data_IF_736638106797
#
_entry.id   IF_736638106797
#
_cell.length_a   1.000
_cell.length_b   1.000
_cell.length_c   1.000
_cell.angle_alpha   90.00
_cell.angle_beta   90.00
_cell.angle_gamma   90.00
#
_symmetry.space_group_name_H-M   'P 1'
#
loop_
_entity.id
_entity.type
_entity.pdbx_description
1 polymer ?
#
# COMPACT_ATOMS: atom_id res chain seq x y z
N UNK A 1 11.01 -6.39 22.03
CA UNK A 1 11.09 -6.49 20.45
C UNK A 1 11.24 -4.97 19.61
N UNK A 2 12.28 -4.96 18.79
CA UNK A 2 12.13 -4.00 17.97
C UNK A 2 12.06 -4.13 16.51
N UNK A 3 11.01 -3.23 15.51
CA UNK A 3 10.82 -3.85 14.35
C UNK A 3 11.83 -2.76 13.61
N UNK A 4 12.76 -3.68 13.14
CA UNK A 4 13.29 -3.11 12.10
C UNK A 4 13.02 -2.45 10.81
N UNK A 5 12.55 -1.37 10.47
CA UNK A 5 11.95 -0.71 9.47
C UNK A 5 12.80 -0.34 8.42
N UNK A 6 12.80 -0.05 6.70
CA UNK A 6 13.63 -0.04 5.58
C UNK A 6 14.00 1.04 6.10
N UNK A 7 15.13 1.85 5.99
CA UNK A 7 15.01 3.34 5.80
C UNK A 7 14.62 4.05 4.68
N UNK A 8 14.83 3.01 3.39
CA UNK A 8 13.69 3.67 2.41
C UNK A 8 13.28 2.78 1.33
N UNK A 9 11.83 3.04 1.15
CA UNK A 9 11.49 2.10 -0.09
C UNK A 9 11.86 2.48 -1.47
N UNK A 10 11.63 1.20 -2.30
CA UNK A 10 11.97 1.45 -3.94
C UNK A 10 10.94 1.96 -4.24
N UNK A 11 11.07 2.91 -5.07
CA UNK A 11 9.40 3.15 -6.21
C UNK A 11 9.67 2.49 -7.67
N UNK A 12 10.86 1.81 -8.22
CA UNK A 12 11.07 1.35 -9.63
C UNK A 12 10.09 0.00 -9.08
N UNK A 13 9.05 0.66 -10.38
CA UNK A 13 7.78 -0.86 -10.69
C UNK A 13 8.60 -2.37 -11.12
N UNK A 14 9.65 -2.06 -12.05
CA UNK A 14 10.78 -3.40 -12.38
C UNK A 14 10.67 -4.29 -11.22
N UNK A 15 11.13 -3.85 -9.88
CA UNK A 15 11.12 -4.45 -8.35
C UNK A 15 9.84 -5.11 -8.41
N UNK A 16 8.27 -4.55 -8.26
CA UNK A 16 7.60 -5.07 -8.49
C UNK A 16 7.02 -5.97 -9.35
N UNK A 17 7.42 -6.17 -10.53
CA UNK A 17 6.85 -6.71 -11.29
C UNK A 17 7.75 -8.02 -11.60
N UNK A 18 7.28 -9.22 -10.68
CA UNK A 18 7.85 -10.22 -10.97
C UNK A 18 7.61 -10.58 -12.26
N UNK A 19 9.04 -11.34 -12.91
CA UNK A 19 9.08 -11.98 -14.15
C UNK A 19 9.29 -11.34 -15.12
N UNK A 20 10.20 -11.75 -16.54
CA UNK A 20 10.00 -11.83 -17.51
C UNK A 20 10.49 -10.08 -17.98
N UNK A 21 11.77 -9.80 -18.27
CA UNK A 21 12.32 -9.48 -19.86
C UNK A 21 13.83 -9.19 -19.35
N UNK A 22 14.60 -10.45 -20.24
CA UNK A 22 15.81 -10.11 -20.56
C UNK A 22 16.08 -8.50 -21.21
N UNK A 23 17.62 -8.40 -20.70
CA UNK A 23 18.06 -7.79 -21.41
C UNK A 23 19.43 -7.13 -20.37
N UNK A 24 20.49 -7.56 -21.01
CA UNK A 24 22.10 -7.23 -20.12
C UNK A 24 22.23 -5.49 -20.62
N UNK A 25 22.52 -4.80 -19.22
CA UNK A 25 23.63 -3.65 -19.25
C UNK A 25 23.92 -3.36 -18.05
N UNK A 26 24.33 -4.06 -17.50
CA UNK A 26 24.71 -3.57 -15.59
C UNK A 26 26.06 -3.16 -15.28
N UNK A 27 26.40 -1.99 -16.03
CA UNK A 27 27.49 -1.20 -16.19
C UNK A 27 27.45 0.74 -16.73
N UNK A 28 26.43 1.08 -15.57
CA UNK A 28 26.94 2.61 -15.39
C UNK A 28 26.20 2.87 -14.26
N UNK A 29 27.09 3.63 -13.58
CA UNK A 29 26.15 4.76 -12.19
C UNK A 29 25.09 4.39 -11.59
N UNK A 30 25.43 3.43 -10.59
CA UNK A 30 24.56 2.96 -9.74
C UNK A 30 23.94 4.17 -8.44
N UNK A 31 24.64 4.84 -8.11
CA UNK A 31 24.47 6.32 -6.97
C UNK A 31 23.30 6.98 -7.05
N UNK A 32 23.39 7.45 -8.69
CA UNK A 32 22.34 8.70 -8.85
C UNK A 32 21.55 8.34 -9.04
N UNK A 33 20.99 7.13 -9.82
CA UNK A 33 19.82 6.86 -10.21
C UNK A 33 18.64 6.33 -8.73
N UNK A 34 19.34 5.48 -7.92
CA UNK A 34 18.64 5.37 -6.75
C UNK A 34 17.85 6.59 -6.03
N UNK A 35 18.32 7.88 -5.73
CA UNK A 35 17.82 9.02 -5.23
C UNK A 35 16.25 9.11 -5.46
N UNK A 36 16.46 9.35 -7.41
CA UNK A 36 15.32 9.45 -7.79
C UNK A 36 14.40 8.26 -7.61
N UNK A 37 14.81 7.24 -7.48
CA UNK A 37 13.77 5.87 -7.81
C UNK A 37 13.66 5.20 -6.01
N UNK A 38 14.50 6.12 -5.05
CA UNK A 38 13.02 5.80 -3.62
C UNK A 38 12.80 6.80 -2.90
N UNK A 39 12.32 6.74 -2.07
CA UNK A 39 11.17 7.80 -1.14
C UNK A 39 11.92 6.43 0.31
N UNK A 40 12.01 7.91 1.11
CA UNK A 40 12.33 7.67 2.91
C UNK A 40 11.16 6.93 3.42
N UNK A 41 11.24 6.35 4.26
CA UNK A 41 10.41 5.96 4.55
C UNK A 41 9.74 6.63 5.96
N UNK A 42 9.84 7.49 6.43
CA UNK A 42 9.50 8.31 7.09
C UNK A 42 8.66 9.43 6.48
N UNK A 43 8.65 9.56 5.07
CA UNK A 43 8.17 10.58 3.74
C UNK A 43 6.73 9.67 4.35
N UNK A 44 6.32 8.47 4.04
CA UNK A 44 5.26 7.75 4.16
C UNK A 44 4.58 7.12 5.16
N UNK A 45 5.60 6.74 6.54
CA UNK A 45 4.84 6.46 7.67
C UNK A 45 5.51 7.63 8.82
N UNK A 46 4.65 7.97 9.85
CA UNK A 46 4.92 8.52 11.08
C UNK A 46 5.35 7.27 12.21
N UNK A 47 7.07 7.38 12.11
CA UNK A 47 7.77 6.65 12.99
C UNK A 47 7.60 6.95 14.30
N UNK A 48 7.66 7.94 14.87
CA UNK A 48 6.80 7.92 16.63
C UNK A 48 5.84 7.73 16.61
N UNK A 49 4.74 8.32 15.94
CA UNK A 49 3.83 7.26 16.08
C UNK A 49 3.57 5.95 16.18
N UNK A 50 4.24 5.29 15.18
CA UNK A 50 4.43 3.85 15.12
C UNK A 50 5.48 3.02 16.46
N UNK A 51 6.14 4.03 16.91
CA UNK A 51 7.27 3.86 17.83
C UNK A 51 6.55 3.43 19.63
N UNK A 52 5.21 4.17 19.76
CA UNK A 52 4.46 4.06 20.65
C UNK A 52 3.91 2.61 20.80
N UNK A 53 3.56 1.57 19.80
CA UNK A 53 2.78 0.21 19.64
C UNK A 53 4.41 -0.70 20.12
N UNK A 54 5.07 -0.38 18.91
CA UNK A 54 6.73 -1.00 18.70
C UNK A 54 8.28 0.08 18.48
N UNK A 55 8.79 -0.24 19.34
CA UNK A 55 10.06 0.48 19.20
C UNK A 55 10.52 0.33 17.65
N UNK A 56 10.87 1.27 16.57
CA UNK A 56 11.04 1.37 15.17
C UNK A 56 12.54 1.59 15.45
N UNK A 57 13.29 0.79 14.53
CA UNK A 57 14.68 1.36 13.98
C UNK A 57 14.67 1.44 12.52
N UNK A 58 15.64 2.57 11.77
CA UNK A 58 15.50 2.25 10.44
C UNK A 58 16.83 1.87 9.97
N UNK A 59 16.36 0.63 9.28
CA UNK A 59 17.73 -0.10 8.27
C UNK A 59 18.69 1.29 7.92
N UNK A 60 19.40 1.59 8.49
CA UNK A 60 20.41 2.82 8.17
C UNK A 60 21.73 2.54 8.94
N UNK A 61 22.51 3.10 8.61
CA UNK A 61 24.07 3.08 9.28
C UNK A 61 23.88 4.07 10.35
N UNK A 62 23.13 5.12 10.46
CA UNK A 62 23.19 5.80 11.36
C UNK A 62 22.33 5.55 12.53
N UNK A 63 21.05 4.84 12.70
CA UNK A 63 20.43 4.49 13.37
C UNK A 63 20.89 3.16 14.18
N UNK A 64 21.43 2.55 13.30
CA UNK A 64 22.19 1.14 13.71
C UNK A 64 23.62 1.57 14.60
N UNK A 65 24.26 2.72 14.50
CA UNK A 65 25.27 3.17 15.14
C UNK A 65 24.74 3.98 16.75
N UNK A 66 23.76 4.60 16.47
CA UNK A 66 22.80 4.76 17.59
C UNK A 66 22.42 4.13 18.46
N UNK A 67 22.44 2.89 18.31
CA UNK A 67 22.08 1.84 19.05
C UNK A 67 22.72 0.89 19.72
N UNK A 68 24.00 0.62 19.18
CA UNK A 68 25.33 0.28 19.18
C UNK A 68 25.93 1.20 20.60
N UNK A 69 26.11 2.25 20.24
CA UNK A 69 26.22 3.62 20.67
C UNK A 69 26.07 3.71 22.26
N UNK A 70 24.90 3.31 22.78
CA UNK A 70 23.89 3.03 23.71
C UNK A 70 23.79 1.88 24.28
N UNK A 71 23.76 0.82 23.90
CA UNK A 71 24.16 -0.29 24.35
C UNK A 71 25.96 -0.54 24.80
N UNK A 72 26.58 0.27 24.81
CA UNK A 72 27.91 0.00 25.02
C UNK A 72 28.12 1.13 26.38
N UNK A 73 27.22 2.02 26.45
CA UNK A 73 26.67 3.25 27.23
C UNK A 73 26.38 2.23 28.50
N UNK A 74 25.49 0.89 28.51
CA UNK A 74 24.56 0.68 29.30
C UNK A 74 25.59 -0.32 30.00
N UNK A 75 27.44 -0.65 30.11
CA UNK A 75 28.11 -1.28 30.98
C UNK A 75 28.07 -2.32 30.36
N UNK A 76 28.53 -3.52 31.24
CA UNK A 76 28.75 -4.65 31.54
C UNK A 76 27.53 -5.85 31.29
N UNK A 77 26.40 -4.85 31.39
CA UNK A 77 24.94 -5.34 31.23
C UNK A 77 24.40 -5.22 30.46
N UNK A 78 25.00 -4.44 29.60
CA UNK A 78 24.02 -3.70 28.28
C UNK A 78 24.01 -4.99 26.98
N UNK A 79 24.59 -6.01 27.48
CA UNK A 79 25.19 -7.11 26.38
C UNK A 79 24.27 -7.68 25.55
N UNK A 80 24.88 -7.31 23.54
CA UNK A 80 23.94 -7.94 22.52
C UNK A 80 24.28 -9.69 22.51
N UNK A 81 23.15 -10.15 23.24
CA UNK A 81 22.86 -11.73 23.38
C UNK A 81 22.33 -11.99 21.86
N UNK A 82 23.08 -12.81 21.39
CA UNK A 82 22.68 -14.14 20.00
C UNK A 82 21.35 -14.56 20.46
N UNK A 83 20.60 -14.54 19.93
CA UNK A 83 19.09 -15.12 20.41
C UNK A 83 18.68 -16.03 19.39
N UNK A 84 19.78 -16.51 18.41
CA UNK A 84 19.14 -17.59 17.25
C UNK A 84 18.43 -18.95 17.39
N UNK A 85 17.73 -19.41 17.83
CA UNK A 85 17.18 -21.06 18.02
C UNK A 85 16.73 -20.81 19.54
N UNK A 86 16.61 -19.56 20.08
CA UNK A 86 16.20 -19.51 21.53
C UNK A 86 14.43 -19.19 21.31
N UNK A 87 13.51 -20.11 21.97
CA UNK A 87 12.56 -20.22 22.26
C UNK A 87 12.03 -19.25 22.82
N UNK A 88 10.54 -18.50 22.10
CA UNK A 88 9.77 -17.77 22.85
C UNK A 88 9.72 -17.86 24.39
N UNK A 89 9.32 -18.73 25.14
CA UNK A 89 9.01 -18.77 27.01
C UNK A 89 11.09 -18.59 27.44
N UNK A 90 11.96 -19.19 26.78
CA UNK A 90 13.31 -18.83 27.21
C UNK A 90 13.88 -17.26 27.14
N UNK A 91 13.05 -16.67 26.23
CA UNK A 91 13.24 -15.60 26.14
C UNK A 91 12.92 -14.59 26.72
N UNK A 92 11.32 -15.20 27.47
CA UNK A 92 10.61 -14.45 28.40
C UNK A 92 10.69 -14.77 30.40
N UNK A 93 11.79 -16.04 30.62
CA UNK A 93 11.98 -16.31 31.57
C UNK A 93 13.61 -15.95 31.72
N UNK A 94 14.60 -16.25 30.70
CA UNK A 94 15.93 -16.10 31.12
C UNK A 94 16.42 -14.83 31.24
N UNK A 95 17.03 -14.82 32.64
CA UNK A 95 17.38 -13.51 32.98
C UNK A 95 19.04 -12.55 31.89
N UNK A 96 19.38 -13.76 31.19
CA UNK A 96 20.34 -12.72 30.12
C UNK A 96 19.40 -12.44 29.09
N UNK A 97 18.34 -12.75 29.23
CA UNK A 97 17.61 -11.80 27.40
C UNK A 97 16.81 -10.57 28.24
N UNK A 98 16.27 -10.54 29.76
CA UNK A 98 15.46 -9.89 30.32
C UNK A 98 15.58 -7.93 29.80
N UNK A 99 17.10 -7.89 29.73
CA UNK A 99 17.46 -6.49 29.42
C UNK A 99 18.07 -6.65 28.04
N UNK A 100 18.02 -7.52 27.07
CA UNK A 100 18.61 -7.42 25.75
C UNK A 100 17.57 -7.06 24.68
N UNK A 101 17.75 -5.86 23.66
CA UNK A 101 16.97 -5.48 22.74
C UNK A 101 16.98 -6.81 21.80
N UNK A 102 15.77 -7.60 21.51
CA UNK A 102 15.37 -8.47 20.93
C UNK A 102 14.99 -8.00 19.62
N UNK A 103 16.10 -7.91 18.27
CA UNK A 103 15.58 -7.50 17.42
C UNK A 103 14.69 -8.27 16.59
N UNK A 104 13.79 -7.88 16.29
CA UNK A 104 13.28 -8.59 15.24
C UNK A 104 13.27 -7.93 13.59
N UNK A 105 14.18 -8.34 12.67
CA UNK A 105 14.13 -8.03 11.33
C UNK A 105 12.92 -8.24 10.92
N UNK A 106 12.38 -7.31 10.41
CA UNK A 106 11.27 -7.30 9.12
C UNK A 106 9.89 -6.71 9.45
N UNK A 107 8.78 -6.72 8.53
CA UNK A 107 7.25 -6.49 8.82
C UNK A 107 6.61 -7.14 7.75
N UNK A 108 5.38 -6.97 8.50
CA UNK A 108 4.03 -7.68 7.20
C UNK A 108 4.58 -8.13 6.26
N UNK A 109 4.02 -9.47 5.45
CA UNK A 109 4.73 -9.49 4.18
C UNK A 109 4.20 -9.16 2.87
N UNK A 110 2.85 -8.33 3.38
CA UNK A 110 1.92 -7.58 3.01
C UNK A 110 2.20 -5.64 2.81
N UNK A 111 3.25 -5.55 3.36
CA UNK A 111 4.10 -3.99 3.10
C UNK A 111 4.64 -3.73 1.63
N UNK A 112 4.00 -2.91 1.16
CA UNK A 112 4.79 -2.42 -0.12
C UNK A 112 6.63 -2.29 -0.35
N UNK A 113 7.19 -2.14 0.76
CA UNK A 113 8.54 -2.51 1.49
C UNK A 113 9.17 -3.62 0.90
N UNK A 114 8.11 -5.08 1.30
CA UNK A 114 8.17 -6.15 0.96
C UNK A 114 8.49 -6.67 -0.50
N UNK A 115 8.14 -5.76 -1.63
CA UNK A 115 8.11 -6.50 -2.84
C UNK A 115 9.33 -6.43 -3.69
N UNK A 116 10.03 -5.31 -2.78
CA UNK A 116 11.84 -5.26 -3.20
C UNK A 116 12.35 -6.75 -3.01
N UNK A 117 13.04 -6.88 -3.99
CA UNK A 117 13.51 -8.28 -4.74
C UNK A 117 14.15 -9.44 -3.39
N UNK A 118 14.95 -8.60 -2.31
CA UNK A 118 15.87 -9.13 -1.79
C UNK A 118 15.09 -8.96 0.07
N UNK A 119 14.15 -9.16 0.04
CA UNK A 119 13.47 -8.97 1.52
C UNK A 119 12.77 -10.50 1.75
N UNK A 120 13.23 -11.98 1.14
CA UNK A 120 12.62 -12.68 1.27
C UNK A 120 12.96 -13.33 2.63
N UNK A 121 14.09 -12.34 3.96
CA UNK A 121 14.28 -12.86 4.70
C UNK A 121 13.00 -12.02 5.50
N UNK A 122 11.78 -13.05 5.26
CA UNK A 122 10.72 -12.74 6.36
C UNK A 122 10.65 -12.65 7.87
N UNK A 123 10.43 -11.76 8.25
CA UNK A 123 10.14 -11.50 9.70
C UNK A 123 8.61 -12.03 10.68
N UNK A 124 9.49 -12.62 11.71
CA UNK A 124 8.05 -13.49 12.75
C UNK A 124 7.40 -11.92 13.42
N UNK A 125 7.59 -10.89 12.62
CA UNK A 125 6.51 -9.55 13.25
C UNK A 125 5.25 -9.65 13.00
N UNK A 126 4.50 -10.13 13.58
CA UNK A 126 2.93 -10.32 13.38
C UNK A 126 2.49 -9.02 14.03
N UNK A 127 2.58 -7.89 12.65
CA UNK A 127 1.77 -6.59 12.92
C UNK A 127 0.30 -7.04 11.91
N UNK A 128 -0.57 -6.43 12.50
CA UNK A 128 -1.74 -6.40 11.91
C UNK A 128 -1.29 -6.09 10.09
N UNK A 129 -2.61 -6.55 9.05
CA UNK A 129 -2.22 -6.67 7.81
C UNK A 129 -2.62 -4.92 7.93
N UNK A 130 -3.38 -4.03 9.01
CA UNK A 130 -4.24 -2.62 8.80
C UNK A 130 -3.31 -1.75 9.47
N UNK A 131 -2.03 -2.33 10.48
CA UNK A 131 -1.38 -1.52 11.58
C UNK A 131 -0.41 -0.19 10.54
N UNK A 132 0.50 -0.86 9.32
CA UNK A 132 0.97 0.09 8.72
C UNK A 132 -0.04 1.65 7.86
N UNK A 133 -0.72 0.75 7.47
CA UNK A 133 -2.01 1.61 6.59
C UNK A 133 -2.77 2.82 8.09
N UNK A 134 -1.97 2.45 8.93
CA UNK A 134 -3.37 3.56 10.08
C UNK A 134 -1.88 4.08 10.28
N UNK A 135 -0.70 4.15 10.38
CA UNK A 135 0.37 5.54 10.48
C UNK A 135 0.92 6.02 9.56
N UNK A 136 0.07 6.85 8.67
CA UNK A 136 1.04 7.48 7.63
C UNK A 136 1.20 8.82 8.16
N UNK A 137 2.23 9.36 7.72
CA UNK A 137 3.17 10.37 7.93
C UNK A 137 2.35 11.56 8.23
N UNK A 138 2.35 11.95 9.50
CA UNK A 138 1.89 13.60 9.61
C UNK A 138 0.96 14.37 8.88
N UNK A 139 1.97 14.77 7.56
CA UNK A 139 1.66 15.70 6.54
C UNK A 139 0.57 15.21 5.52
N UNK A 140 0.87 14.09 5.42
CA UNK A 140 -0.56 12.75 4.56
C UNK A 140 -1.51 12.79 5.27
N UNK A 141 -1.81 12.63 6.58
CA UNK A 141 -2.83 12.79 7.29
C UNK A 141 -3.71 14.34 7.38
N UNK A 142 -2.46 15.58 7.74
CA UNK A 142 -3.22 16.64 7.71
C UNK A 142 -3.52 17.38 6.14
N UNK A 143 -2.74 16.53 5.22
CA UNK A 143 -3.62 16.97 4.01
C UNK A 143 -4.89 15.98 3.44
N UNK A 144 -4.77 14.77 4.11
CA UNK A 144 -6.28 13.89 3.93
C UNK A 144 -7.10 15.03 4.81
N UNK A 145 -7.47 15.30 5.78
CA UNK A 145 -8.08 15.93 6.82
C UNK A 145 -8.96 17.10 6.14
N UNK A 146 -7.90 18.01 5.49
CA UNK A 146 -8.09 19.10 5.00
C UNK A 146 -9.36 18.94 3.72
N UNK A 147 -8.84 17.45 2.92
CA UNK A 147 -9.65 17.00 2.23
C UNK A 147 -11.09 16.84 2.36
N UNK A 148 -10.92 15.54 3.04
CA UNK A 148 -12.22 15.56 4.17
C UNK A 148 -13.60 16.62 4.44
N UNK A 149 -12.68 17.62 5.19
CA UNK A 149 -13.37 18.98 5.23
C UNK A 149 -14.34 19.54 4.05
N UNK A 150 -13.49 19.34 3.24
CA UNK A 150 -13.68 20.11 1.77
C UNK A 150 -14.98 18.90 1.61
N UNK A 151 -14.83 17.95 1.27
CA UNK A 151 -15.45 16.69 0.85
C UNK A 151 -17.08 16.99 1.63
N UNK A 152 -16.93 17.38 2.86
CA UNK A 152 -18.10 17.01 3.72
C UNK A 152 -18.79 15.64 4.09
N UNK A 153 -20.15 15.24 3.94
CA UNK A 153 -20.33 14.21 4.07
C UNK A 153 -20.08 13.84 2.40
N UNK A 154 -19.76 12.52 2.25
CA UNK A 154 -19.44 12.16 0.74
C UNK A 154 -19.50 10.60 1.07
N UNK A 155 -19.26 9.94 -0.39
CA UNK A 155 -18.98 8.53 -0.49
C UNK A 155 -17.94 8.16 -1.22
N UNK A 156 -17.54 7.16 -1.15
CA UNK A 156 -16.44 6.98 -2.07
C UNK A 156 -15.94 4.96 -2.94
N UNK A 157 -15.36 5.44 -3.86
CA UNK A 157 -15.12 4.28 -4.85
C UNK A 157 -13.40 4.27 -4.92
N UNK A 158 -13.08 2.81 -5.10
CA UNK A 158 -11.31 2.79 -5.21
C UNK A 158 -11.58 1.66 -6.22
N UNK A 159 -11.06 2.37 -7.76
CA UNK A 159 -11.21 1.42 -9.01
C UNK A 159 -9.84 1.22 -9.59
N UNK A 160 -9.24 0.18 -9.41
CA UNK A 160 -8.15 -0.41 -9.81
C UNK A 160 -8.30 -0.90 -11.76
N UNK A 161 -8.14 -0.27 -12.33
CA UNK A 161 -8.30 -0.71 -14.05
C UNK A 161 -6.79 -0.59 -14.52
N UNK A 162 -5.85 0.00 -14.46
CA UNK A 162 -4.80 0.75 -15.19
C UNK A 162 -3.50 -0.63 -15.14
N UNK A 163 -3.68 -1.14 -14.02
CA UNK A 163 -2.65 -2.51 -13.58
C UNK A 163 -2.47 -4.10 -13.82
N UNK A 164 -4.16 -3.90 -13.91
CA UNK A 164 -5.44 -5.33 -13.60
C UNK A 164 -5.74 -5.83 -14.97
N UNK A 165 -6.12 -4.97 -15.94
CA UNK A 165 -6.36 -5.05 -17.40
C UNK A 165 -5.06 -5.21 -18.10
N UNK A 166 -4.92 -6.66 -17.89
CA UNK A 166 -4.05 -7.50 -18.38
C UNK A 166 -4.70 -8.52 -19.36
N UNK A 167 -4.66 -8.22 -20.37
CA UNK A 167 -5.32 -9.12 -21.67
C UNK A 167 -3.91 -10.15 -22.29
N UNK A 168 -3.99 -11.33 -22.20
CA UNK A 168 -3.24 -11.72 -23.55
C UNK A 168 -4.02 -13.04 -24.82
N UNK A 169 -3.96 -13.13 -26.27
CA UNK A 169 -4.79 -13.78 -26.75
C UNK A 169 -3.95 -15.23 -26.71
N UNK A 170 -5.12 -16.19 -26.34
CA UNK A 170 -4.53 -17.59 -26.78
C UNK A 170 -4.43 -18.19 -28.22
N UNK A 171 -4.37 -18.96 -28.26
CA UNK A 171 -3.79 -20.38 -29.52
C UNK A 171 -4.68 -19.71 -30.15
N UNK A 172 -6.17 -19.86 -30.10
CA UNK A 172 -7.43 -19.45 -30.94
C UNK A 172 -7.72 -17.80 -30.86
N UNK A 173 -6.90 -17.00 -30.79
CA UNK A 173 -6.91 -15.45 -30.76
C UNK A 173 -7.98 -15.18 -29.57
N UNK A 174 -8.73 -15.74 -28.38
CA UNK A 174 -9.67 -15.82 -27.07
C UNK A 174 -8.65 -14.55 -26.74
N UNK A 175 -9.40 -13.50 -26.71
CA UNK A 175 -8.95 -12.52 -25.23
C UNK A 175 -9.30 -12.80 -23.83
N UNK A 176 -8.03 -13.52 -22.99
CA UNK A 176 -7.88 -14.22 -22.08
C UNK A 176 -7.37 -12.98 -20.57
N UNK A 177 -8.12 -13.06 -19.50
CA UNK A 177 -7.77 -11.83 -18.54
C UNK A 177 -7.44 -12.87 -17.02
N UNK A 178 -6.95 -12.74 -15.91
CA UNK A 178 -6.60 -12.80 -15.08
C UNK A 178 -7.95 -12.41 -14.12
N UNK A 179 -8.81 -10.95 -14.41
CA UNK A 179 -9.64 -10.74 -13.84
C UNK A 179 -11.01 -10.56 -15.07
N UNK A 180 -11.81 -11.73 -15.64
CA UNK A 180 -12.54 -11.89 -16.20
C UNK A 180 -13.60 -10.87 -16.15
N UNK A 181 -14.14 -10.29 -15.12
CA UNK A 181 -15.33 -9.61 -14.83
C UNK A 181 -14.97 -8.35 -15.45
N UNK A 182 -13.22 -8.00 -14.43
CA UNK A 182 -13.11 -6.23 -14.17
C UNK A 182 -13.72 -5.51 -15.18
N UNK A 183 -13.16 -5.44 -16.38
CA UNK A 183 -13.51 -4.40 -17.46
C UNK A 183 -14.75 -4.18 -17.48
N UNK A 184 -16.22 -5.12 -17.61
CA UNK A 184 -17.27 -4.65 -17.18
C UNK A 184 -17.89 -4.56 -16.37
N UNK A 185 -17.48 -5.11 -15.15
CA UNK A 185 -17.99 -4.33 -13.75
C UNK A 185 -17.58 -3.09 -13.28
N UNK A 186 -16.23 -2.60 -14.08
CA UNK A 186 -15.53 -1.38 -13.64
C UNK A 186 -15.76 -0.03 -14.90
N UNK A 187 -16.80 -0.38 -15.44
CA UNK A 187 -17.16 0.29 -16.20
C UNK A 187 -18.38 1.30 -16.11
N UNK A 188 -18.28 2.59 -16.49
CA UNK A 188 -18.95 3.70 -15.88
C UNK A 188 -20.33 3.37 -15.68
N UNK A 189 -20.86 3.27 -16.18
CA UNK A 189 -22.72 2.51 -16.62
C UNK A 189 -22.65 1.40 -15.26
N UNK A 190 -22.02 0.30 -15.45
CA UNK A 190 -21.66 -0.74 -14.64
C UNK A 190 -21.84 -0.61 -12.99
N UNK A 191 -20.43 0.52 -12.93
CA UNK A 191 -20.69 1.50 -11.76
C UNK A 191 -21.90 1.97 -11.15
N UNK A 192 -22.42 2.80 -12.24
CA UNK A 192 -23.53 3.14 -11.92
C UNK A 192 -24.85 2.23 -11.17
N UNK A 193 -25.02 1.45 -11.92
CA UNK A 193 -25.90 0.63 -11.76
C UNK A 193 -25.54 0.04 -10.41
N UNK A 194 -24.01 -0.71 -10.25
CA UNK A 194 -23.50 -1.38 -8.90
C UNK A 194 -24.13 -0.53 -7.82
N UNK A 195 -23.63 0.65 -7.59
CA UNK A 195 -22.95 1.52 -6.87
C UNK A 195 -24.75 2.33 -5.95
N UNK A 196 -25.70 2.21 -6.83
CA UNK A 196 -26.92 2.81 -7.10
C UNK A 196 -27.49 1.97 -5.55
N UNK A 197 -27.53 0.71 -5.01
CA UNK A 197 -27.73 0.10 -4.51
C UNK A 197 -27.24 0.68 -2.87
N UNK A 198 -26.36 1.51 -2.73
CA UNK A 198 -25.77 1.60 -1.66
C UNK A 198 -25.43 3.47 -1.34
N UNK A 199 -25.72 3.87 -2.01
CA UNK A 199 -25.19 5.15 -2.79
C UNK A 199 -26.17 6.06 -3.44
N UNK A 200 -26.90 6.60 -2.80
CA UNK A 200 -27.97 7.90 -3.31
C UNK A 200 -27.57 8.43 -4.47
N UNK A 201 -28.37 8.79 -5.36
CA UNK A 201 -28.95 10.37 -5.85
C UNK A 201 -27.91 11.44 -5.47
N UNK A 202 -27.20 12.02 -5.91
CA UNK A 202 -27.15 13.87 -5.70
C UNK A 202 -26.21 13.18 -4.47
N UNK A 203 -25.28 12.52 -4.00
CA UNK A 203 -24.36 12.53 -2.88
C UNK A 203 -22.65 12.28 -3.80
N UNK A 204 -22.06 13.32 -3.18
CA UNK A 204 -20.58 13.68 -3.61
C UNK A 204 -20.28 11.88 -3.27
N UNK A 205 -19.50 11.62 -4.53
CA UNK A 205 -18.56 10.50 -5.07
C UNK A 205 -17.16 10.97 -5.13
N UNK A 206 -16.07 10.68 -4.26
CA UNK A 206 -14.89 10.76 -4.47
C UNK A 206 -14.51 9.19 -4.97
N UNK A 207 -13.59 9.59 -6.13
CA UNK A 207 -13.01 8.91 -7.04
C UNK A 207 -11.52 8.10 -6.87
N UNK A 208 -11.26 7.38 -6.50
CA UNK A 208 -9.69 6.94 -6.64
C UNK A 208 -9.82 6.12 -7.65
N UNK A 209 -8.37 6.39 -8.14
CA UNK A 209 -8.38 5.07 -9.62
C UNK A 209 -6.81 5.75 -9.93
N UNK A 210 -6.02 4.69 -11.04
CA UNK A 210 -5.46 4.98 -11.71
C UNK A 210 -5.95 4.45 -13.22
N UNK A 211 -7.09 4.54 -13.60
CA UNK A 211 -7.70 4.54 -14.72
C UNK A 211 -6.87 6.19 -15.54
N UNK A 212 -6.23 5.68 -16.83
CA UNK A 212 -5.71 6.98 -17.45
C UNK A 212 -6.42 7.82 -18.38
N UNK A 213 -7.65 7.11 -18.99
CA UNK A 213 -8.05 7.84 -19.92
C UNK A 213 -8.76 9.10 -18.96
N UNK A 214 -8.80 10.19 -19.99
CA UNK A 214 -9.43 11.55 -19.04
C UNK A 214 -11.16 11.33 -19.39
N UNK A 215 -11.59 11.50 -18.51
CA UNK A 215 -13.51 11.63 -18.36
C UNK A 215 -13.58 9.88 -18.32
N UNK A 216 -13.22 9.25 -17.91
CA UNK A 216 -13.51 7.79 -18.28
C UNK A 216 -14.94 7.69 -16.99
N UNK A 217 -14.73 8.25 -15.78
CA UNK A 217 -15.85 8.29 -15.10
C UNK A 217 -17.25 9.33 -15.28
N UNK A 218 -17.00 10.10 -16.48
CA UNK A 218 -18.12 11.44 -16.33
C UNK A 218 -19.46 10.74 -16.55
N UNK A 219 -19.57 9.33 -17.34
CA UNK A 219 -21.30 9.31 -16.83
C UNK A 219 -21.59 8.87 -15.97
N UNK A 220 -21.13 8.61 -14.54
CA UNK A 220 -21.44 8.96 -13.30
C UNK A 220 -22.35 10.63 -13.08
N UNK A 221 -21.64 11.02 -13.79
CA UNK A 221 -22.17 12.29 -13.30
C UNK A 221 -23.74 12.72 -13.25
N UNK A 222 -24.69 12.13 -14.16
CA UNK A 222 -25.53 12.17 -14.01
C UNK A 222 -26.79 12.14 -13.11
N UNK A 223 -26.06 10.95 -11.95
CA UNK A 223 -26.35 10.80 -10.50
C UNK A 223 -25.60 11.12 -9.43
N UNK A 224 -24.37 11.69 -9.63
CA UNK A 224 -23.26 11.71 -8.48
C UNK A 224 -22.43 12.92 -8.46
N UNK A 225 -22.22 13.63 -7.69
CA UNK A 225 -21.47 15.07 -7.85
C UNK A 225 -19.60 14.81 -7.83
N UNK A 226 -18.97 14.32 -9.01
CA UNK A 226 -17.70 13.56 -8.52
C UNK A 226 -16.27 14.54 -8.32
N UNK A 227 -15.92 13.87 -7.23
CA UNK A 227 -14.50 14.58 -7.08
C UNK A 227 -13.12 13.47 -7.00
N UNK A 228 -12.23 14.10 -7.39
CA UNK A 228 -11.13 13.21 -7.58
C UNK A 228 -10.07 14.10 -6.69
N UNK A 229 -8.89 13.27 -6.67
CA UNK A 229 -7.24 14.01 -5.97
C UNK A 229 -7.12 14.80 -6.41
N UNK A 230 -7.16 15.35 -8.08
CA UNK A 230 -6.98 16.77 -9.21
C UNK A 230 -7.65 17.41 -8.96
N UNK A 231 -8.82 17.33 -8.12
CA UNK A 231 -9.57 18.86 -7.82
C UNK A 231 -8.70 19.53 -6.25
N UNK A 232 -8.04 18.62 -5.59
CA UNK A 232 -7.54 19.32 -4.30
C UNK A 232 -5.66 19.76 -4.86
N UNK A 233 -5.16 19.61 -5.51
CA UNK A 233 -4.05 19.87 -6.43
C UNK A 233 -3.50 21.30 -5.11
N UNK A 234 -3.82 22.12 -4.77
CA UNK A 234 -3.09 22.97 -3.78
C UNK A 234 -2.70 22.47 -2.55
N UNK A 235 -3.29 21.17 -2.26
CA UNK A 235 -3.37 20.73 -1.13
C UNK A 235 -2.52 19.82 -0.66
N UNK A 236 -2.43 18.96 -1.93
CA UNK A 236 -1.57 17.80 -2.57
C UNK A 236 -0.14 17.85 -2.69
N UNK A 237 -0.22 18.73 -3.76
CA UNK A 237 0.94 19.31 -4.52
C UNK A 237 2.48 19.67 -3.50
N UNK A 238 1.78 20.49 -2.37
CA UNK A 238 3.11 20.22 -1.20
C UNK A 238 3.26 19.29 -0.44
N UNK A 239 2.77 18.36 -0.72
CA UNK A 239 3.11 17.07 0.50
C UNK A 239 3.31 15.47 -0.26
N UNK A 240 3.07 15.84 -1.53
CA UNK A 240 3.14 14.57 -2.51
C UNK A 240 4.13 15.03 -3.63
N UNK A 241 5.23 13.93 -3.50
CA UNK A 241 6.80 13.71 -4.17
C UNK A 241 6.36 12.71 -5.22
N UNK A 242 5.54 11.33 -4.71
CA UNK A 242 5.49 10.66 -5.88
C UNK A 242 3.86 9.84 -5.17
N UNK A 243 3.89 9.11 -6.32
CA UNK A 243 2.16 7.68 -6.05
C UNK A 243 1.46 6.92 -4.89
N UNK A 244 3.22 6.93 -3.92
CA UNK A 244 2.80 6.23 -3.21
C UNK A 244 2.28 6.87 -2.02
N UNK A 245 3.11 8.08 -1.97
CA UNK A 245 2.30 8.88 -0.78
C UNK A 245 0.77 9.61 -1.36
N UNK A 246 0.82 9.69 -2.73
CA UNK A 246 -0.56 10.21 -3.10
C UNK A 246 -1.84 8.61 -2.33
N UNK A 247 -1.40 7.46 -3.14
CA UNK A 247 -2.39 6.37 -2.61
C UNK A 247 -2.31 6.64 -1.27
N UNK A 248 -1.71 6.85 -0.19
CA UNK A 248 -1.65 6.80 1.17
C UNK A 248 -2.65 8.12 1.51
N UNK A 249 -2.59 9.55 0.95
CA UNK A 249 -3.45 10.15 1.23
C UNK A 249 -4.88 9.74 0.68
N UNK A 250 -5.12 9.05 -0.56
CA UNK A 250 -6.47 8.83 -0.87
C UNK A 250 -6.65 7.72 -0.11
N UNK A 251 -6.03 6.75 0.57
CA UNK A 251 -6.41 5.86 1.29
C UNK A 251 -7.14 6.19 2.71
N UNK A 252 -6.40 7.29 3.45
CA UNK A 252 -6.95 7.92 4.25
C UNK A 252 -8.44 8.88 4.03
N UNK A 253 -8.22 9.24 2.31
CA UNK A 253 -9.77 10.07 2.27
C UNK A 253 -10.73 8.60 2.01
N UNK A 254 -10.94 8.05 1.20
CA UNK A 254 -11.61 7.00 1.35
C UNK A 254 -11.97 5.89 2.84
N UNK A 255 -11.29 6.33 3.58
CA UNK A 255 -11.64 5.62 5.25
C UNK A 255 -12.50 6.47 5.97
N UNK A 256 -12.42 8.11 5.51
CA UNK A 256 -13.32 9.29 5.77
C UNK A 256 -15.07 8.94 5.22
N UNK A 257 -15.17 8.07 4.20
CA UNK A 257 -16.44 8.10 3.60
C UNK A 257 -17.39 7.36 4.29
N UNK A 258 -18.55 7.71 4.24
CA UNK A 258 -19.64 7.29 4.44
C UNK A 258 -20.00 5.51 4.25
N UNK A 259 -19.76 5.48 2.82
CA UNK A 259 -19.34 4.23 2.08
C UNK A 259 -18.37 4.18 1.20
N UNK A 260 -17.88 3.14 1.53
CA UNK A 260 -16.53 2.86 0.36
C UNK A 260 -16.55 1.86 -0.09
N UNK A 261 -16.29 1.84 -1.50
CA UNK A 261 -17.00 0.64 -2.40
C UNK A 261 -15.50 0.51 -2.83
N UNK A 262 -14.65 -0.73 -3.03
CA UNK A 262 -13.63 -1.74 -3.55
C UNK A 262 -13.55 -1.52 -4.59
N UNK A 263 -12.79 -1.78 -5.99
CA UNK A 263 -12.89 -2.35 -7.48
C UNK A 263 -13.14 -4.30 -6.79
N UNK A 264 -12.17 -4.66 -5.71
CA UNK A 264 -12.83 -6.22 -5.23
C UNK A 264 -12.86 -6.32 -3.60
N UNK A 265 -13.50 -7.31 -3.28
CA UNK A 265 -13.55 -7.98 -2.25
C UNK A 265 -12.08 -8.31 -1.56
N UNK A 266 -12.08 -7.42 -0.51
CA UNK A 266 -11.01 -8.19 0.21
C UNK A 266 -11.74 -8.96 1.54
N UNK A 267 -12.60 -8.02 2.69
CA UNK A 267 -13.23 -9.14 3.46
C UNK A 267 -14.44 -8.93 3.40
N UNK A 268 -15.21 -10.16 4.52
CA UNK A 268 -16.72 -10.38 3.95
C UNK A 268 -17.64 -9.20 4.08
N UNK A 269 -17.22 -8.11 4.62
CA UNK A 269 -18.08 -6.89 4.48
C UNK A 269 -18.04 -6.25 3.46
N UNK A 270 -16.86 -5.87 2.73
CA UNK A 270 -16.63 -5.26 2.20
C UNK A 270 -17.80 -4.74 1.22
N UNK A 271 -17.90 -3.64 0.01
CA UNK A 271 -18.28 -3.20 -0.72
C UNK A 271 -17.48 -3.38 -2.13
N UNK A 272 -18.00 -4.36 -3.02
CA UNK A 272 -17.03 -4.42 -4.06
C UNK A 272 -17.77 -3.93 -5.62
N UNK A 273 -17.11 -3.71 -6.46
CA UNK A 273 -17.70 -3.52 -7.45
C UNK A 273 -17.66 -4.66 -8.81
N UNK A 274 -16.62 -5.42 -8.55
CA UNK A 274 -16.18 -6.68 -8.84
C UNK A 274 -16.51 -8.13 -8.07
N UNK A 275 -16.93 -8.84 -8.53
CA UNK A 275 -16.90 -10.04 -7.56
C UNK A 275 -15.86 -11.21 -7.64
N UNK A 276 -15.15 -10.76 -8.79
CA UNK A 276 -13.63 -11.80 -8.93
C UNK A 276 -12.72 -11.82 -7.75
N UNK A 277 -12.14 -12.80 -7.54
CA UNK A 277 -11.05 -12.51 -6.42
C UNK A 277 -9.85 -11.66 -6.48
N UNK A 278 -9.60 -10.97 -5.67
CA UNK A 278 -8.45 -10.21 -5.53
C UNK A 278 -7.45 -10.45 -5.34
N UNK A 279 -7.05 -11.74 -5.15
CA UNK A 279 -6.35 -12.92 -5.62
C UNK A 279 -6.45 -13.59 -6.48
N UNK A 280 -5.97 -13.33 -8.24
CA UNK A 280 -6.55 -14.46 -8.82
C UNK A 280 -5.38 -15.95 -8.95
N UNK A 281 -6.19 -16.58 -8.88
CA UNK A 281 -5.41 -18.28 -9.14
C UNK A 281 -4.72 -18.31 -9.88
N UNK A 282 -4.04 -17.17 -10.48
CA UNK A 282 -3.11 -17.34 -12.48
C UNK A 282 -4.05 -18.02 -13.15
N UNK A 283 -5.19 -18.36 -13.16
CA UNK A 283 -5.96 -18.83 -13.70
C UNK A 283 -5.76 -17.83 -15.06
N UNK A 284 -5.65 -17.99 -16.34
CA UNK A 284 -6.41 -16.88 -17.22
C UNK A 284 -7.81 -17.53 -18.12
N UNK A 285 -8.98 -16.54 -18.07
CA UNK A 285 -10.19 -17.35 -17.91
C UNK A 285 -10.60 -16.01 -19.77
N UNK A 286 -11.43 -16.85 -20.23
CA UNK A 286 -12.34 -15.51 -20.94
C UNK A 286 -12.77 -14.25 -20.50
N UNK A 287 -12.24 -13.32 -21.38
CA UNK A 287 -12.90 -11.38 -20.95
C UNK A 287 -13.92 -11.75 -21.11
N UNK A 288 -15.02 -11.33 -19.73
CA UNK A 288 -16.44 -10.71 -19.86
C UNK A 288 -16.83 -9.20 -20.30
N UNK A 289 -17.24 -8.63 -21.39
CA UNK A 289 -17.74 -7.97 -21.34
C UNK A 289 -19.01 -7.03 -21.47
N UNK A 290 -19.66 -7.87 -21.89
CA UNK A 290 -21.25 -7.56 -21.90
C UNK A 290 -22.12 -8.26 -20.18
N UNK A 291 -23.36 -7.41 -20.42
CA UNK A 291 -24.08 -9.14 -19.38
C UNK A 291 -24.57 -9.76 -20.34
N UNK A 292 -24.74 -10.64 -19.29
CA UNK A 292 -25.67 -12.26 -20.29
C UNK A 292 -26.87 -12.40 -19.84
#
# INVERSE_FOLDING_TARGET
RIFVMPSRLCLNSVHNTRGIINQSDATSNKSGRWETSSCAMESLYDIDLISRTVPVVLDNPQSWYAIVSRSTKLGEEGDVAHAQGVSRQELKENTLYSKAFLINRTASPLAWFMECKDRTKRSSVMLPYNFLPSMPARKLRDAANKIKVILGDYDAIHVRRGDLLKNRKDRFGVERSLHPHLDRDTHPENIKRRIAKWIPRGRTLFIASNERTPGFFSPLSDRYKLAYSSNFSSILEPVIDNNYQLFMVERLIMQGARKFVKTMKEFDNDLSLCDDPKKNTKVWEEAVYTDG
#
